data_IF_705610624921
#
_entry.id   IF_705610624921
#
_cell.length_a   1.000
_cell.length_b   1.000
_cell.length_c   1.000
_cell.angle_alpha   90.00
_cell.angle_beta   90.00
_cell.angle_gamma   90.00
#
_symmetry.space_group_name_H-M   'P 1'
#
loop_
_entity.id
_entity.type
_entity.pdbx_description
1 polymer ?
#
# COMPACT_ATOMS: atom_id res chain seq x y z
N UNK A 1 22.35 39.77 -79.53
CA UNK A 1 21.73 40.24 -77.94
C UNK A 1 21.54 38.82 -77.09
N UNK A 2 21.60 38.45 -76.55
CA UNK A 2 21.52 37.03 -76.11
C UNK A 2 20.98 37.38 -74.42
N UNK A 3 20.69 37.66 -73.93
CA UNK A 3 20.47 37.54 -72.03
C UNK A 3 20.72 35.78 -71.93
N UNK A 4 21.72 36.16 -70.57
CA UNK A 4 22.12 34.14 -70.17
C UNK A 4 20.94 34.65 -68.39
N UNK A 5 20.87 33.79 -68.22
CA UNK A 5 20.05 33.60 -66.36
C UNK A 5 20.85 32.71 -65.80
N UNK A 6 21.64 32.65 -65.04
CA UNK A 6 22.86 32.13 -64.31
C UNK A 6 21.45 31.64 -62.90
N UNK A 7 21.81 30.26 -63.37
CA UNK A 7 20.86 29.48 -61.83
C UNK A 7 21.53 29.29 -60.80
N UNK A 8 21.95 29.50 -59.86
CA UNK A 8 22.43 29.03 -58.19
C UNK A 8 22.33 28.19 -57.61
N UNK A 9 22.69 27.26 -57.07
CA UNK A 9 22.50 25.64 -56.87
C UNK A 9 22.85 26.07 -55.45
N UNK A 10 22.13 25.93 -54.43
CA UNK A 10 22.53 26.29 -53.17
C UNK A 10 22.55 24.46 -52.64
N UNK A 11 23.87 24.27 -52.13
CA UNK A 11 24.19 22.82 -51.47
C UNK A 11 23.47 22.85 -50.14
N UNK A 12 22.54 22.15 -49.56
CA UNK A 12 22.52 22.34 -48.22
C UNK A 12 22.82 21.10 -47.65
N UNK A 13 24.01 21.40 -46.58
CA UNK A 13 24.75 20.86 -45.81
C UNK A 13 23.65 19.91 -44.61
N UNK A 14 23.62 18.37 -44.71
CA UNK A 14 22.85 17.65 -43.83
C UNK A 14 23.47 17.03 -42.33
N UNK A 15 23.64 17.95 -41.23
CA UNK A 15 23.95 17.53 -39.86
C UNK A 15 23.26 16.36 -39.88
N UNK A 16 24.28 15.16 -39.09
CA UNK A 16 23.13 13.87 -38.28
C UNK A 16 22.39 14.34 -37.33
N UNK A 17 21.49 13.77 -36.98
CA UNK A 17 20.75 13.89 -35.75
C UNK A 17 21.36 13.54 -34.35
N UNK A 18 21.19 14.18 -33.10
CA UNK A 18 21.97 13.86 -31.97
C UNK A 18 21.89 12.27 -31.50
N UNK A 19 22.67 11.88 -31.34
CA UNK A 19 22.47 10.78 -30.77
C UNK A 19 22.01 10.51 -28.87
N UNK A 20 20.40 10.65 -28.99
CA UNK A 20 19.36 10.59 -27.80
C UNK A 20 20.37 9.16 -27.00
N UNK A 21 21.01 9.75 -25.91
CA UNK A 21 21.51 8.45 -24.65
C UNK A 21 20.14 8.71 -23.97
N UNK A 22 20.08 7.17 -23.48
CA UNK A 22 19.07 7.49 -22.39
C UNK A 22 19.87 7.50 -21.25
N UNK A 23 19.08 8.21 -20.18
CA UNK A 23 19.48 8.61 -18.49
C UNK A 23 19.82 7.11 -18.49
N UNK A 24 21.29 7.32 -17.70
CA UNK A 24 21.30 6.23 -16.48
C UNK A 24 20.40 5.47 -15.72
N UNK A 25 19.85 4.71 -15.55
CA UNK A 25 18.96 3.70 -14.70
C UNK A 25 19.37 4.40 -13.36
N UNK A 26 18.45 5.04 -12.47
CA UNK A 26 18.57 5.24 -10.92
C UNK A 26 19.33 4.41 -10.16
N UNK A 27 20.05 4.39 -9.51
CA UNK A 27 20.53 3.71 -8.62
C UNK A 27 19.55 2.54 -7.83
N UNK A 28 20.23 1.56 -7.62
CA UNK A 28 18.93 0.48 -6.99
C UNK A 28 18.82 0.73 -5.60
N UNK A 29 17.71 0.95 -4.75
CA UNK A 29 17.50 0.71 -3.39
C UNK A 29 18.46 0.27 -3.00
N UNK A 30 19.25 0.58 -1.76
CA UNK A 30 20.06 -0.26 -0.95
C UNK A 30 19.68 0.04 0.78
N UNK A 31 19.95 -1.29 1.59
CA UNK A 31 19.70 -1.15 2.93
C UNK A 31 20.45 -0.10 3.46
N UNK A 32 19.83 0.57 4.56
CA UNK A 32 20.48 1.44 5.43
C UNK A 32 20.47 1.20 6.58
N UNK A 33 19.93 0.12 7.31
CA UNK A 33 20.75 -0.59 8.62
C UNK A 33 21.66 -1.29 8.26
N UNK A 34 22.76 -1.46 9.04
CA UNK A 34 23.35 -2.73 9.02
C UNK A 34 22.76 -3.97 8.63
N UNK A 35 23.67 -5.15 8.01
CA UNK A 35 23.07 -6.07 7.51
C UNK A 35 22.46 -6.94 8.28
N UNK A 36 20.93 -6.83 8.05
CA UNK A 36 20.13 -7.69 8.88
C UNK A 36 19.82 -9.37 8.34
N UNK A 37 20.32 -10.18 9.53
CA UNK A 37 20.39 -11.77 9.14
C UNK A 37 18.81 -12.06 8.88
N UNK A 38 18.82 -13.34 7.84
CA UNK A 38 17.44 -13.89 7.21
C UNK A 38 16.50 -13.77 8.74
N UNK A 39 14.84 -13.75 8.54
CA UNK A 39 13.96 -13.55 9.48
C UNK A 39 14.33 -12.62 10.74
N UNK A 40 15.55 -11.90 10.60
CA UNK A 40 15.52 -10.54 11.73
C UNK A 40 14.61 -9.34 11.37
N UNK A 41 14.45 -8.91 12.52
CA UNK A 41 13.44 -7.93 12.64
C UNK A 41 14.19 -6.83 13.87
N UNK A 42 14.33 -5.18 13.23
CA UNK A 42 14.31 -4.27 13.99
C UNK A 42 13.23 -3.45 14.02
N UNK A 43 13.30 -2.77 14.71
CA UNK A 43 11.92 -1.36 14.79
C UNK A 43 12.92 -0.30 15.01
N UNK A 44 12.32 0.70 13.91
CA UNK A 44 12.72 1.67 13.93
C UNK A 44 12.26 2.72 14.81
N UNK A 45 10.62 2.61 14.82
CA UNK A 45 10.29 3.98 15.57
C UNK A 45 8.79 3.79 15.28
N UNK A 46 8.27 5.15 16.10
CA UNK A 46 6.77 5.29 15.25
C UNK A 46 6.99 6.54 14.59
N UNK A 47 6.39 6.44 13.30
CA UNK A 47 6.57 7.73 12.22
C UNK A 47 5.10 8.44 11.87
N UNK A 48 3.88 7.94 12.87
CA UNK A 48 2.84 8.75 12.00
C UNK A 48 1.80 8.55 13.50
N UNK A 49 1.12 9.29 13.77
CA UNK A 49 -0.10 9.46 14.65
C UNK A 49 0.53 9.52 16.20
N UNK A 50 -0.02 9.12 17.24
CA UNK A 50 0.50 9.67 18.75
C UNK A 50 2.10 9.57 18.73
N UNK A 51 2.66 10.64 19.49
CA UNK A 51 3.82 10.84 19.73
C UNK A 51 4.88 11.31 18.82
N UNK A 52 4.01 11.82 17.87
CA UNK A 52 4.91 11.59 15.98
C UNK A 52 4.45 13.31 15.77
N UNK A 53 5.85 13.89 15.01
CA UNK A 53 5.49 15.40 14.12
C UNK A 53 4.51 15.12 13.58
N UNK A 54 3.26 14.28 12.93
CA UNK A 54 2.30 14.69 12.94
C UNK A 54 1.40 15.59 12.88
N UNK A 55 1.41 15.83 14.16
CA UNK A 55 0.91 17.13 15.14
C UNK A 55 1.01 18.06 14.46
N UNK A 56 2.07 18.31 13.96
CA UNK A 56 2.78 19.94 13.50
C UNK A 56 1.43 19.97 12.56
N UNK A 57 1.25 18.78 11.18
CA UNK A 57 -0.01 18.68 10.62
C UNK A 57 -1.40 18.67 11.04
N UNK A 58 -1.88 19.33 12.10
CA UNK A 58 -3.14 18.83 12.94
C UNK A 58 -3.12 17.39 12.96
N UNK A 59 -2.46 16.23 12.88
CA UNK A 59 -3.11 15.07 12.80
C UNK A 59 -1.92 14.51 14.02
N UNK A 60 -2.88 14.19 15.13
CA UNK A 60 -2.04 13.87 16.56
C UNK A 60 -2.39 12.25 16.14
N UNK A 61 -3.34 11.48 15.86
CA UNK A 61 -3.41 10.74 15.77
C UNK A 61 -4.08 9.50 14.15
N UNK A 62 -3.52 8.84 14.06
CA UNK A 62 -3.94 8.00 13.15
C UNK A 62 -3.33 6.15 12.60
N UNK A 63 -3.96 5.79 11.80
CA UNK A 63 -3.44 4.53 11.05
C UNK A 63 -3.80 4.16 10.03
N UNK A 64 -3.45 2.60 9.62
CA UNK A 64 -3.16 1.91 7.97
C UNK A 64 -1.91 2.76 7.59
N UNK A 65 -1.87 4.40 6.91
CA UNK A 65 -1.10 4.52 6.18
C UNK A 65 -0.39 3.65 4.95
N UNK A 66 -0.72 3.63 3.85
CA UNK A 66 -0.34 2.52 3.21
C UNK A 66 -0.06 3.45 1.91
N UNK A 67 1.18 2.98 1.57
CA UNK A 67 2.11 4.20 0.14
C UNK A 67 1.34 4.14 -1.18
N UNK A 68 1.43 4.95 -1.65
CA UNK A 68 1.04 5.54 -2.75
C UNK A 68 2.23 6.17 -3.76
N UNK A 69 2.69 5.67 -4.87
CA UNK A 69 3.74 6.49 -5.48
C UNK A 69 3.25 7.22 -6.59
N UNK A 70 3.61 8.32 -6.85
CA UNK A 70 2.98 9.27 -7.75
C UNK A 70 4.54 9.92 -8.33
N UNK A 71 4.60 10.64 -9.56
CA UNK A 71 6.05 10.90 -10.40
C UNK A 71 6.16 12.14 -9.36
N UNK A 72 5.15 12.61 -9.30
CA UNK A 72 5.45 14.32 -8.03
C UNK A 72 5.73 14.06 -6.89
N UNK A 73 5.78 12.57 -6.34
CA UNK A 73 6.08 12.47 -4.89
C UNK A 73 5.41 11.31 -4.74
N UNK A 74 5.67 11.16 -3.15
CA UNK A 74 4.91 9.61 -2.18
C UNK A 74 3.89 10.37 -1.63
N UNK A 75 2.54 9.48 -1.37
CA UNK A 75 1.53 9.62 -0.09
C UNK A 75 1.75 8.52 0.54
N UNK A 76 1.28 8.43 1.98
CA UNK A 76 0.72 7.80 2.68
C UNK A 76 -1.05 8.35 3.00
N UNK A 77 -1.62 7.43 2.32
CA UNK A 77 -3.06 7.27 2.74
C UNK A 77 -3.24 6.36 3.99
N UNK A 78 -4.10 7.31 4.82
CA UNK A 78 -4.26 6.75 6.15
C UNK A 78 -5.26 6.63 6.53
N UNK A 79 -6.22 5.54 7.42
CA UNK A 79 -7.91 5.53 7.92
C UNK A 79 -8.52 6.47 8.32
N UNK A 80 -8.89 6.50 9.44
CA UNK A 80 -9.27 7.24 10.68
C UNK A 80 -8.42 7.86 11.49
N UNK A 81 -8.38 9.06 11.54
CA UNK A 81 -7.21 10.09 11.63
C UNK A 81 -8.14 11.40 12.97
N UNK A 82 -7.19 11.94 13.64
CA UNK A 82 -7.72 12.70 15.22
C UNK A 82 -6.75 13.48 15.06
N UNK A 83 -7.22 14.85 15.46
CA UNK A 83 -6.60 16.53 15.14
C UNK A 83 -5.58 16.04 16.90
N UNK A 84 -6.06 15.54 17.90
CA UNK A 84 -5.44 14.80 19.12
C UNK A 84 -4.99 13.95 19.39
N UNK A 85 -4.37 14.01 20.65
CA UNK A 85 -3.23 12.21 20.65
C UNK A 85 -3.77 11.07 20.65
N UNK A 86 -5.04 10.78 20.47
CA UNK A 86 -5.62 9.45 20.40
C UNK A 86 -6.75 9.76 19.93
N UNK A 87 -7.74 8.06 19.83
CA UNK A 87 -9.04 7.57 19.03
C UNK A 87 -9.80 8.91 19.87
N UNK A 88 -11.17 9.64 18.96
CA UNK A 88 -11.29 9.98 19.11
C UNK A 88 -11.51 11.58 20.16
N UNK A 89 -10.09 12.17 20.06
CA UNK A 89 -9.38 13.28 20.57
C UNK A 89 -9.42 14.45 19.10
N UNK A 90 -10.67 15.13 19.76
CA UNK A 90 -10.38 16.33 18.57
C UNK A 90 -10.98 16.46 17.44
N UNK A 91 -10.71 16.68 16.16
CA UNK A 91 -11.69 16.69 15.16
C UNK A 91 -11.38 15.65 14.20
N UNK A 92 -12.02 14.54 13.77
CA UNK A 92 -12.26 13.35 13.10
C UNK A 92 -12.06 13.79 11.67
N UNK A 93 -11.17 12.97 10.77
CA UNK A 93 -11.14 12.87 9.13
C UNK A 93 -10.77 11.46 8.91
N UNK A 94 -11.58 10.90 8.04
CA UNK A 94 -11.36 9.59 7.37
C UNK A 94 -12.08 9.52 5.86
N UNK A 95 -11.02 9.33 4.81
CA UNK A 95 -9.42 8.97 5.34
C UNK A 95 -9.04 10.67 4.99
N UNK A 96 -7.30 10.63 5.18
CA UNK A 96 -6.56 11.41 4.53
C UNK A 96 -5.24 11.06 4.07
N UNK A 97 -4.41 12.19 3.46
CA UNK A 97 -3.09 11.34 2.91
C UNK A 97 -1.76 12.39 3.44
N UNK A 98 -0.88 12.23 3.65
CA UNK A 98 0.56 12.53 4.32
C UNK A 98 0.94 12.52 3.55
N UNK A 99 1.69 13.73 3.18
CA UNK A 99 2.91 13.84 2.24
C UNK A 99 4.03 13.66 2.79
N UNK A 100 5.16 12.21 2.33
CA UNK A 100 6.00 11.85 2.63
C UNK A 100 6.99 12.28 2.15
N UNK A 101 7.90 13.24 2.59
CA UNK A 101 9.87 13.21 2.79
C UNK A 101 10.65 12.02 1.95
N UNK A 102 10.44 12.20 0.77
CA UNK A 102 11.06 10.94 -0.31
C UNK A 102 12.53 10.83 0.07
N UNK A 103 13.41 11.81 0.93
CA UNK A 103 14.39 11.26 1.34
C UNK A 103 14.71 10.74 2.39
N UNK A 104 13.51 11.02 3.35
CA UNK A 104 13.44 9.83 4.54
C UNK A 104 12.98 8.22 4.39
N UNK A 105 12.78 8.23 3.59
CA UNK A 105 12.02 6.64 2.76
C UNK A 105 13.00 5.77 3.27
N UNK A 106 14.31 6.04 2.95
CA UNK A 106 15.67 5.16 3.20
C UNK A 106 16.41 5.93 4.36
N UNK A 107 16.25 6.80 5.05
CA UNK A 107 16.66 6.72 6.56
C UNK A 107 17.04 6.14 7.45
N UNK A 108 18.07 6.05 8.19
CA UNK A 108 17.75 4.71 9.03
C UNK A 108 17.03 5.29 10.16
N UNK A 109 16.43 6.69 10.61
CA UNK A 109 15.22 7.67 11.55
C UNK A 109 14.10 6.99 11.33
N UNK A 110 13.78 6.59 10.35
CA UNK A 110 12.38 6.67 9.80
C UNK A 110 11.75 7.64 8.98
N UNK A 111 10.88 7.19 8.75
CA UNK A 111 9.85 8.08 7.50
C UNK A 111 9.60 9.58 7.77
N UNK A 112 9.20 10.96 7.27
CA UNK A 112 9.29 12.00 7.83
C UNK A 112 8.00 12.27 6.81
N UNK A 113 7.00 13.53 7.47
CA UNK A 113 5.87 14.15 6.51
C UNK A 113 6.38 15.78 6.56
N UNK A 114 5.93 16.56 5.72
CA UNK A 114 5.63 17.58 4.99
C UNK A 114 4.60 18.54 4.84
N UNK A 115 3.53 17.44 4.53
CA UNK A 115 2.19 17.98 4.93
C UNK A 115 1.08 16.96 4.99
N UNK A 116 0.09 17.46 4.47
CA UNK A 116 -1.55 16.37 4.96
C UNK A 116 -2.39 16.81 3.48
N UNK A 117 -3.20 15.96 2.99
CA UNK A 117 -4.45 16.39 2.15
C UNK A 117 -5.52 15.54 2.99
N UNK A 118 -6.71 16.24 3.05
CA UNK A 118 -7.71 15.33 3.54
C UNK A 118 -8.59 16.17 4.34
N UNK A 119 -8.01 17.36 5.09
CA UNK A 119 -8.12 17.87 6.49
C UNK A 119 -9.52 19.24 6.09
N UNK A 120 -8.71 19.58 5.63
CA UNK A 120 -9.58 20.97 4.75
C UNK A 120 -10.49 20.68 4.00
N UNK A 121 -10.25 20.38 3.00
CA UNK A 121 -10.92 19.54 1.77
C UNK A 121 -11.03 18.28 2.03
N UNK A 122 -12.25 17.76 1.91
CA UNK A 122 -12.52 15.79 2.21
C UNK A 122 -11.04 15.14 0.83
N UNK A 123 -10.34 13.92 1.22
CA UNK A 123 -9.94 13.40 0.28
C UNK A 123 -11.11 13.00 -0.71
N UNK A 124 -11.77 12.55 -0.17
CA UNK A 124 -12.63 11.62 -1.15
C UNK A 124 -13.80 12.65 -1.84
N UNK A 125 -14.19 12.54 -3.20
CA UNK A 125 -15.39 13.30 -3.54
C UNK A 125 -16.65 13.02 -3.12
N UNK A 126 -16.73 11.59 -2.76
CA UNK A 126 -18.19 11.28 -2.09
C UNK A 126 -18.26 11.70 -0.44
N UNK A 127 -19.47 12.09 -0.21
CA UNK A 127 -19.26 12.62 1.13
C UNK A 127 -20.02 11.15 2.30
N UNK A 128 -19.02 11.20 3.40
CA UNK A 128 -19.07 9.79 4.30
C UNK A 128 -20.46 9.79 4.71
N UNK A 129 -21.04 8.14 4.74
CA UNK A 129 -22.16 8.57 5.38
C UNK A 129 -22.48 8.64 6.87
N UNK A 130 -23.49 9.23 7.61
CA UNK A 130 -23.85 9.64 9.29
C UNK A 130 -23.57 8.04 9.81
N UNK A 131 -22.37 8.35 10.70
CA UNK A 131 -22.20 7.09 11.30
C UNK A 131 -21.31 6.23 11.05
N UNK A 132 -20.99 6.58 9.47
CA UNK A 132 -19.63 5.51 9.01
C UNK A 132 -18.49 6.21 9.10
N UNK A 133 -17.34 5.09 8.78
CA UNK A 133 -16.39 6.05 8.20
C UNK A 133 -15.87 5.23 6.64
N UNK A 134 -15.51 6.04 5.93
CA UNK A 134 -14.78 5.66 4.57
C UNK A 134 -13.04 5.42 4.65
N UNK A 135 -12.81 3.84 4.64
CA UNK A 135 -11.02 3.38 5.07
C UNK A 135 -10.75 2.83 3.43
N UNK A 136 -9.50 2.95 3.83
CA UNK A 136 -8.47 2.74 2.50
C UNK A 136 -8.44 1.30 3.19
N UNK A 137 -8.68 0.52 2.22
CA UNK A 137 -8.96 -1.21 1.71
C UNK A 137 -8.34 -1.91 0.87
N UNK A 138 -6.96 -1.15 0.88
CA UNK A 138 -6.05 -1.73 -0.70
C UNK A 138 -5.76 -0.23 -1.33
N UNK A 139 -4.60 -0.44 -2.08
CA UNK A 139 -3.74 0.08 -3.42
C UNK A 139 -3.82 -0.66 -4.33
N UNK A 140 -3.59 -0.11 -5.70
CA UNK A 140 -3.34 -1.00 -6.59
C UNK A 140 -2.70 0.38 -7.91
N UNK A 141 -1.61 0.11 -8.24
CA UNK A 141 -0.72 0.69 -8.75
C UNK A 141 -0.45 0.28 -10.35
N UNK A 142 -1.42 1.02 -11.59
CA UNK A 142 -1.13 0.53 -12.92
C UNK A 142 -1.25 1.43 -13.76
N UNK A 143 0.01 1.25 -14.64
CA UNK A 143 0.70 2.08 -15.33
C UNK A 143 1.08 3.80 -14.87
N UNK A 144 1.55 3.92 -13.62
CA UNK A 144 1.76 4.86 -12.52
C UNK A 144 0.12 5.68 -12.14
N UNK A 145 -0.66 5.19 -12.47
CA UNK A 145 -2.59 5.66 -11.54
C UNK A 145 -2.24 4.77 -10.85
N UNK A 146 -2.25 5.39 -9.28
CA UNK A 146 -3.20 4.98 -8.20
C UNK A 146 -4.15 4.64 -8.19
N UNK A 147 -5.31 3.40 -7.88
CA UNK A 147 -6.52 3.47 -7.83
C UNK A 147 -6.22 3.21 -6.18
N UNK A 148 -7.62 3.65 -5.45
CA UNK A 148 -7.24 2.86 -3.93
C UNK A 148 -9.36 2.77 -3.86
N UNK A 149 -8.97 1.22 -3.36
CA UNK A 149 -10.25 0.80 -2.95
C UNK A 149 -10.46 1.55 -1.38
N UNK A 150 -12.08 2.05 -1.68
CA UNK A 150 -12.55 2.62 -0.11
C UNK A 150 -14.25 1.46 0.05
N UNK A 151 -13.42 1.00 1.62
CA UNK A 151 -14.42 0.78 1.82
C UNK A 151 -15.37 1.44 3.02
N UNK A 152 -16.38 1.65 3.25
CA UNK A 152 -17.42 2.44 4.01
C UNK A 152 -18.03 1.19 4.75
N UNK A 153 -17.56 1.55 6.26
CA UNK A 153 -17.61 0.55 7.25
C UNK A 153 -18.40 1.56 8.39
N UNK A 154 -19.77 0.37 9.09
CA UNK A 154 -19.80 0.99 10.17
C UNK A 154 -19.45 0.39 11.93
N UNK A 155 -18.88 0.46 12.37
CA UNK A 155 -18.15 -0.31 13.55
C UNK A 155 -17.22 -1.45 13.06
N UNK A 156 -16.69 -0.90 12.17
CA UNK A 156 -15.85 -2.25 11.31
C UNK A 156 -16.84 -3.35 10.10
N UNK A 157 -17.56 -3.27 10.62
CA UNK A 157 -18.84 -3.94 9.73
C UNK A 157 -19.41 -3.24 8.35
N UNK A 158 -18.35 -3.93 7.13
CA UNK A 158 -18.33 -3.76 5.77
C UNK A 158 -19.82 -3.59 5.57
N UNK A 159 -20.54 -1.89 4.73
CA UNK A 159 -21.48 -2.20 3.69
C UNK A 159 -21.14 -1.95 2.40
N UNK A 160 -20.18 -1.38 1.96
CA UNK A 160 -19.70 -1.14 0.73
C UNK A 160 -18.62 -0.89 0.23
N UNK A 161 -18.06 -0.86 -0.86
CA UNK A 161 -16.53 -0.60 -1.89
C UNK A 161 -16.59 -0.62 -2.93
N UNK A 162 -16.04 0.84 -3.31
CA UNK A 162 -15.67 1.35 -4.85
C UNK A 162 -14.25 1.81 -4.91
N UNK A 163 -13.81 2.01 -5.98
CA UNK A 163 -12.41 2.39 -6.38
C UNK A 163 -12.77 3.65 -6.30
N UNK A 164 -11.30 4.65 -6.39
CA UNK A 164 -11.03 5.76 -6.40
C UNK A 164 -9.73 6.10 -7.00
N UNK A 165 -10.09 7.11 -7.71
CA UNK A 165 -8.68 7.47 -8.54
C UNK A 165 -8.14 8.33 -7.90
N UNK A 166 -6.85 8.56 -7.51
CA UNK A 166 -5.88 8.76 -6.35
C UNK A 166 -5.13 10.14 -7.25
N UNK A 167 -5.22 11.32 -6.62
CA UNK A 167 -4.89 12.72 -7.45
C UNK A 167 -4.05 13.63 -6.39
N UNK A 168 -2.46 12.97 -6.59
CA UNK A 168 -1.58 13.91 -5.38
C UNK A 168 -1.86 15.29 -5.21
N UNK A 169 -1.53 15.44 -4.32
CA UNK A 169 -1.56 16.97 -3.57
C UNK A 169 -3.06 17.77 -4.10
N UNK A 170 -4.23 16.73 -3.68
CA UNK A 170 -5.23 17.30 -4.20
C UNK A 170 -6.18 16.93 -3.67
N UNK A 171 -7.49 17.20 -2.90
CA UNK A 171 -8.56 16.55 -2.08
C UNK A 171 -9.64 16.07 -3.43
N UNK A 172 -10.67 15.59 -2.90
CA UNK A 172 -11.98 15.43 -3.68
C UNK A 172 -11.79 14.62 -4.92
N UNK A 173 -10.86 13.51 -4.58
CA UNK A 173 -10.62 11.97 -5.06
C UNK A 173 -11.72 11.25 -6.15
N UNK A 174 -12.26 11.09 -7.08
CA UNK A 174 -13.09 10.68 -7.69
C UNK A 174 -13.20 9.14 -8.07
N UNK A 175 -14.23 8.89 -7.54
CA UNK A 175 -15.00 7.74 -7.40
C UNK A 175 -15.03 7.31 -9.15
N UNK A 176 -14.31 5.86 -9.00
CA UNK A 176 -14.26 5.07 -10.67
C UNK A 176 -15.37 5.16 -11.10
N UNK A 177 -16.13 5.35 -12.17
CA UNK A 177 -17.72 5.44 -12.60
C UNK A 177 -17.88 3.90 -12.48
N UNK A 178 -18.70 3.10 -12.00
CA UNK A 178 -19.48 1.96 -12.18
C UNK A 178 -18.43 0.59 -11.07
N UNK A 179 -17.43 0.72 -10.44
CA UNK A 179 -16.80 0.30 -9.50
C UNK A 179 -17.02 0.50 -8.19
N UNK A 180 -18.53 0.68 -7.92
CA UNK A 180 -19.14 0.67 -6.47
C UNK A 180 -19.38 -0.56 -6.35
N UNK A 181 -19.27 -1.38 -5.44
CA UNK A 181 -20.33 -2.35 -5.21
C UNK A 181 -20.71 -3.01 -3.51
N UNK A 182 -21.81 -3.67 -3.06
CA UNK A 182 -22.38 -4.02 -1.72
C UNK A 182 -20.97 -4.66 -1.01
N UNK A 183 -21.03 -5.10 0.08
CA UNK A 183 -20.00 -5.82 0.69
C UNK A 183 -19.75 -7.24 0.70
N UNK A 184 -21.45 -7.90 0.36
CA UNK A 184 -21.19 -8.77 -0.31
C UNK A 184 -21.27 -9.15 -1.63
N UNK A 185 -20.63 -8.28 -2.34
CA UNK A 185 -19.89 -8.86 -3.61
C UNK A 185 -18.75 -9.72 -3.81
N UNK A 186 -18.73 -9.92 -4.94
CA UNK A 186 -18.17 -11.85 -4.76
C UNK A 186 -17.84 -12.52 -3.56
N UNK A 187 -19.46 -12.40 -2.76
CA UNK A 187 -19.42 -13.24 -1.76
C UNK A 187 -18.61 -12.79 -0.35
N UNK A 188 -18.61 -11.53 -0.53
CA UNK A 188 -17.76 -10.66 0.57
C UNK A 188 -16.25 -10.68 0.06
N UNK A 189 -15.56 -11.73 -0.53
CA UNK A 189 -14.11 -11.88 -1.17
C UNK A 189 -12.82 -10.72 -1.72
N UNK A 190 -14.17 -9.79 -1.80
CA UNK A 190 -13.25 -8.34 -2.91
C UNK A 190 -13.50 -7.03 -2.48
N UNK A 191 -14.16 -7.08 -0.96
CA UNK A 191 -13.86 -5.60 -0.04
C UNK A 191 -13.00 -5.14 0.32
N UNK A 192 -11.44 -5.66 0.55
CA UNK A 192 -10.18 -5.35 0.95
C UNK A 192 -9.53 -5.89 -0.47
N UNK A 193 -8.33 -5.43 -0.61
CA UNK A 193 -7.35 -5.78 -1.64
C UNK A 193 -6.03 -5.65 -1.82
N UNK A 194 -4.80 -5.68 -2.22
CA UNK A 194 -4.09 -5.28 -2.57
C UNK A 194 -3.27 -5.79 -4.18
N UNK A 195 -2.36 -5.12 -4.76
CA UNK A 195 -2.27 -5.18 -6.04
C UNK A 195 -0.83 -4.26 -6.76
N UNK A 196 -0.11 -4.98 -7.74
CA UNK A 196 0.85 -4.68 -8.22
C UNK A 196 0.78 -4.79 -9.80
N UNK A 197 1.10 -3.99 -10.80
CA UNK A 197 1.00 -4.91 -11.82
C UNK A 197 2.69 -4.76 -12.32
N UNK A 198 2.38 -6.54 -13.09
CA UNK A 198 3.91 -6.80 -13.91
C UNK A 198 3.30 -6.29 -15.42
N UNK A 199 4.46 -5.48 -16.03
CA UNK A 199 4.48 -5.11 -17.39
C UNK A 199 4.92 -6.36 -18.37
N UNK A 200 5.01 -7.55 -17.71
CA UNK A 200 6.13 -8.21 -18.69
C UNK A 200 4.55 -9.25 -19.60
N UNK A 201 4.92 -9.07 -20.33
CA UNK A 201 4.17 -9.69 -21.65
C UNK A 201 4.24 -11.02 -21.60
N UNK A 202 2.49 -11.47 -21.39
CA UNK A 202 1.79 -13.11 -21.40
C UNK A 202 1.59 -13.03 -22.99
N UNK A 203 1.37 -14.59 -23.43
CA UNK A 203 0.36 -14.58 -24.69
C UNK A 203 -1.00 -14.42 -24.53
N UNK A 204 -1.48 -14.37 -23.17
CA UNK A 204 -2.59 -14.49 -22.45
C UNK A 204 -3.11 -12.71 -22.43
N UNK A 205 -1.94 -12.25 -22.00
CA UNK A 205 -1.65 -10.67 -21.71
C UNK A 205 -0.74 -9.98 -22.70
N UNK A 206 -1.50 -9.04 -23.72
CA UNK A 206 0.25 -8.37 -24.26
C UNK A 206 1.08 -7.43 -23.73
N UNK A 207 -0.11 -6.57 -22.45
CA UNK A 207 0.30 -5.21 -22.35
C UNK A 207 1.03 -6.60 -20.33
N UNK A 208 1.34 -7.65 -19.97
CA UNK A 208 0.93 -7.87 -18.74
C UNK A 208 -0.02 -7.73 -17.86
N UNK A 209 0.26 -8.38 -16.90
CA UNK A 209 -0.70 -8.35 -16.02
C UNK A 209 -0.85 -7.67 -14.87
N UNK A 210 -2.24 -7.45 -13.93
CA UNK A 210 -2.42 -6.68 -12.82
C UNK A 210 -2.61 -7.79 -11.59
N UNK A 211 -1.56 -8.33 -10.78
CA UNK A 211 -2.29 -9.59 -9.81
C UNK A 211 -2.41 -8.72 -8.66
N UNK A 212 -3.40 -9.05 -8.24
CA UNK A 212 -4.70 -8.66 -7.00
C UNK A 212 -4.39 -9.70 -5.96
N UNK A 213 -4.63 -9.45 -4.95
CA UNK A 213 -5.17 -10.38 -3.17
C UNK A 213 -6.54 -9.68 -2.77
N UNK A 214 -6.81 -10.15 -2.45
CA UNK A 214 -8.18 -10.01 -2.29
C UNK A 214 -8.80 -11.05 -0.93
N UNK A 215 -9.69 -10.28 -0.67
CA UNK A 215 -10.78 -10.70 0.59
C UNK A 215 -12.05 -9.72 0.95
N UNK A 216 -12.21 -9.83 2.55
CA UNK A 216 -13.38 -8.92 3.00
C UNK A 216 -12.32 -8.36 4.21
N UNK A 217 -13.44 -7.29 4.20
CA UNK A 217 -12.72 -5.90 5.13
C UNK A 217 -12.69 -6.33 6.71
N UNK A 218 -13.80 -6.93 6.92
CA UNK A 218 -14.20 -8.11 8.49
C UNK A 218 -13.02 -9.30 8.47
N UNK A 219 -12.19 -9.44 7.69
CA UNK A 219 -11.56 -10.41 7.90
C UNK A 219 -11.97 -12.08 7.90
N UNK A 220 -13.01 -12.16 7.72
CA UNK A 220 -13.77 -13.17 7.65
C UNK A 220 -13.94 -14.71 6.75
N UNK A 221 -13.43 -14.23 5.78
CA UNK A 221 -13.45 -14.95 4.50
C UNK A 221 -11.95 -15.42 4.50
N UNK A 222 -11.66 -15.80 3.55
CA UNK A 222 -10.40 -16.55 2.66
C UNK A 222 -9.78 -15.16 1.66
N UNK A 223 -8.34 -15.59 2.00
CA UNK A 223 -7.42 -15.16 1.17
C UNK A 223 -7.06 -15.70 -0.73
N UNK A 224 -7.94 -14.39 -1.49
CA UNK A 224 -7.88 -15.07 -2.84
C UNK A 224 -6.68 -14.01 -3.73
N UNK A 225 -6.33 -14.75 -4.73
CA UNK A 225 -5.93 -14.29 -5.92
C UNK A 225 -6.66 -13.86 -7.20
N UNK A 226 -6.18 -12.83 -7.83
CA UNK A 226 -6.68 -12.71 -9.27
C UNK A 226 -5.63 -12.15 -10.25
N UNK A 227 -6.10 -11.66 -11.09
CA UNK A 227 -5.48 -11.16 -12.31
C UNK A 227 -6.03 -10.62 -13.34
N UNK A 228 -5.67 -9.31 -13.50
CA UNK A 228 -6.39 -8.50 -14.43
C UNK A 228 -5.89 -7.77 -15.94
N UNK A 229 -6.16 -7.52 -16.31
CA UNK A 229 -5.42 -6.98 -17.69
C UNK A 229 -5.63 -5.46 -17.38
N UNK A 230 -4.17 -4.80 -17.28
CA UNK A 230 -4.36 -3.12 -17.03
C UNK A 230 -5.49 -2.15 -17.20
N UNK A 231 -6.23 -2.68 -18.61
CA UNK A 231 -7.21 -1.88 -19.02
C UNK A 231 -8.41 -2.40 -18.31
N UNK A 232 -8.54 -3.88 -18.14
CA UNK A 232 -9.60 -4.60 -17.11
C UNK A 232 -10.11 -4.43 -15.79
N UNK A 233 -8.62 -3.66 -15.02
CA UNK A 233 -8.38 -3.88 -13.38
C UNK A 233 -9.80 -2.89 -12.74
N UNK A 234 -10.16 -1.69 -13.03
CA UNK A 234 -11.17 -1.06 -12.61
C UNK A 234 -12.91 -1.60 -13.25
N UNK A 235 -13.05 -2.83 -13.69
CA UNK A 235 -13.97 -3.40 -13.18
C UNK A 235 -13.83 -4.67 -12.80
N UNK A 236 -14.03 -4.78 -11.48
CA UNK A 236 -13.87 -5.91 -10.75
C UNK A 236 -14.30 -7.41 -11.40
N UNK A 237 -15.73 -7.26 -11.83
CA UNK A 237 -16.64 -8.42 -12.54
C UNK A 237 -15.76 -9.05 -13.50
N UNK A 238 -14.20 -8.59 -14.51
CA UNK A 238 -13.53 -9.11 -15.27
C UNK A 238 -12.71 -9.79 -14.35
N UNK A 239 -12.32 -9.76 -13.39
CA UNK A 239 -10.95 -10.07 -12.58
C UNK A 239 -11.32 -11.74 -13.09
N UNK A 240 -9.86 -12.57 -13.01
CA UNK A 240 -9.69 -14.09 -13.30
C UNK A 240 -8.92 -14.01 -11.95
N UNK A 241 -10.24 -15.17 -11.12
CA UNK A 241 -9.50 -15.64 -10.16
C UNK A 241 -8.70 -16.71 -10.55
N UNK A 242 -7.67 -16.72 -9.46
CA UNK A 242 -6.49 -18.13 -9.49
C UNK A 242 -7.58 -19.05 -9.07
N UNK A 243 -7.23 -20.37 -9.51
CA UNK A 243 -8.09 -21.72 -9.30
C UNK A 243 -6.96 -22.89 -8.96
N UNK A 244 -5.92 -22.67 -8.61
CA UNK A 244 -5.06 -23.88 -8.19
C UNK A 244 -4.67 -24.42 -9.48
N UNK A 245 -3.23 -25.23 -9.72
CA UNK A 245 -2.98 -25.77 -10.37
C UNK A 245 -2.57 -25.33 -11.95
N UNK A 246 -2.17 -23.86 -11.94
CA UNK A 246 -2.17 -23.28 -13.50
C UNK A 246 -3.49 -22.50 -13.85
N UNK A 247 -4.41 -22.79 -12.99
CA UNK A 247 -5.76 -22.77 -13.66
C UNK A 247 -6.05 -21.01 -13.44
N UNK A 248 -6.57 -20.39 -14.39
CA UNK A 248 -7.52 -18.49 -14.03
C UNK A 248 -8.96 -18.77 -14.95
N UNK A 249 -9.64 -17.94 -13.73
CA UNK A 249 -10.83 -17.72 -14.58
C UNK A 249 -11.99 -18.92 -13.93
N UNK A 250 -11.87 -19.48 -13.24
CA UNK A 250 -12.84 -20.31 -12.73
C UNK A 250 -13.02 -20.09 -11.37
N UNK A 251 -13.75 -21.24 -10.66
CA UNK A 251 -13.96 -20.71 -8.84
C UNK A 251 -12.67 -20.29 -8.31
N UNK A 252 -12.48 -19.58 -7.66
CA UNK A 252 -11.31 -19.12 -6.86
C UNK A 252 -11.00 -20.57 -5.69
N UNK A 253 -9.88 -20.32 -5.68
CA UNK A 253 -9.00 -21.37 -4.39
C UNK A 253 -8.26 -19.98 -3.55
N UNK A 254 -8.55 -20.60 -2.28
CA UNK A 254 -8.14 -20.00 -1.15
C UNK A 254 -6.26 -19.99 -1.44
N UNK A 255 -5.72 -18.85 -0.70
CA UNK A 255 -4.18 -19.03 -1.16
C UNK A 255 -3.56 -20.10 0.43
N UNK A 256 -3.87 -19.73 1.33
CA UNK A 256 -4.07 -20.42 2.77
C UNK A 256 -5.41 -20.40 3.47
N UNK A 257 -5.56 -21.45 4.45
CA UNK A 257 -6.76 -21.31 5.21
C UNK A 257 -6.95 -20.07 6.79
N UNK A 258 -5.91 -18.93 6.80
CA UNK A 258 -5.76 -18.10 8.06
C UNK A 258 -6.93 -16.83 7.81
N UNK A 259 -7.22 -16.40 8.50
CA UNK A 259 -7.80 -15.02 8.66
C UNK A 259 -6.87 -13.83 8.53
N UNK A 260 -6.63 -12.99 7.54
CA UNK A 260 -6.06 -11.96 7.33
C UNK A 260 -6.68 -11.07 7.19
N UNK A 261 -5.81 -9.55 7.30
CA UNK A 261 -6.23 -8.34 6.76
C UNK A 261 -5.38 -7.39 6.27
N UNK A 262 -5.64 -6.17 6.13
CA UNK A 262 -4.62 -5.19 5.81
C UNK A 262 -3.21 -5.60 5.00
N UNK A 263 -3.76 -6.31 4.01
CA UNK A 263 -2.96 -6.33 2.66
C UNK A 263 -1.58 -5.71 2.27
N UNK A 264 -1.24 -6.04 1.72
CA UNK A 264 -0.03 -5.06 1.29
C UNK A 264 1.49 -5.50 0.12
N UNK A 265 0.81 -6.01 -1.36
CA UNK A 265 1.41 -7.30 -2.06
C UNK A 265 2.20 -6.05 -2.86
N UNK A 266 3.41 -5.95 -3.03
CA UNK A 266 4.46 -5.45 -4.04
C UNK A 266 4.86 -6.44 -5.38
N UNK A 267 5.90 -5.61 -6.27
CA UNK A 267 7.07 -6.96 -6.67
C UNK A 267 8.49 -5.75 -6.14
N UNK A 268 9.20 -6.92 -5.45
CA UNK A 268 10.49 -6.33 -4.71
C UNK A 268 11.74 -7.45 -5.35
N UNK A 269 12.58 -6.64 -6.23
CA UNK A 269 13.59 -7.76 -6.88
C UNK A 269 12.93 -8.94 -7.23
N UNK A 270 12.11 -8.50 -8.12
CA UNK A 270 11.43 -9.33 -9.12
C UNK A 270 10.85 -10.49 -8.96
N UNK A 271 10.51 -10.44 -7.50
CA UNK A 271 9.91 -11.38 -6.40
C UNK A 271 8.49 -10.50 -5.74
N UNK A 272 7.23 -11.79 -5.70
CA UNK A 272 6.44 -10.92 -5.07
C UNK A 272 5.88 -11.43 -3.47
N UNK A 273 5.95 -9.93 -2.76
CA UNK A 273 6.34 -9.60 -1.70
C UNK A 273 4.93 -9.51 -1.35
N UNK A 274 4.04 -10.27 0.27
CA UNK A 274 3.16 -9.93 0.49
C UNK A 274 3.18 -9.60 1.92
N UNK A 275 2.60 -8.78 2.74
CA UNK A 275 3.15 -8.42 3.83
C UNK A 275 1.90 -8.29 4.41
N UNK A 276 0.99 -8.86 5.49
CA UNK A 276 -0.43 -8.80 5.96
C UNK A 276 -0.42 -8.89 7.51
N UNK A 277 -1.56 -8.18 7.78
CA UNK A 277 -1.77 -8.69 9.19
C UNK A 277 -2.74 -10.19 9.59
N UNK A 278 -2.11 -10.90 10.34
CA UNK A 278 -2.62 -12.15 10.43
C UNK A 278 -3.48 -12.42 11.60
N UNK A 279 -4.83 -12.32 11.36
CA UNK A 279 -6.36 -12.52 12.60
C UNK A 279 -6.00 -13.77 13.07
N UNK A 280 -5.71 -14.87 12.61
CA UNK A 280 -5.64 -15.66 13.05
C UNK A 280 -4.96 -16.07 14.52
N UNK A 281 -3.58 -15.49 14.54
CA UNK A 281 -2.46 -15.06 15.35
C UNK A 281 -2.42 -14.14 16.24
N UNK A 282 -3.15 -12.94 15.61
CA UNK A 282 -2.32 -12.26 15.69
C UNK A 282 -1.28 -11.21 15.28
N UNK A 283 -0.33 -11.83 14.48
CA UNK A 283 0.97 -11.44 13.94
C UNK A 283 0.92 -10.14 13.15
N UNK A 284 1.98 -9.80 12.63
CA UNK A 284 2.14 -9.00 11.22
C UNK A 284 3.11 -10.16 10.40
N UNK A 285 3.31 -10.31 9.36
CA UNK A 285 3.66 -11.11 8.39
C UNK A 285 4.11 -11.17 7.36
N UNK A 286 4.91 -11.92 6.91
CA UNK A 286 5.32 -11.28 5.07
C UNK A 286 5.93 -13.11 4.56
N UNK A 287 5.63 -12.75 3.24
CA UNK A 287 5.55 -14.13 2.22
C UNK A 287 6.77 -13.53 1.29
N UNK A 288 7.48 -14.36 0.80
CA UNK A 288 8.39 -14.06 -0.36
C UNK A 288 8.21 -15.20 -1.37
N UNK A 289 7.66 -14.90 -2.38
CA UNK A 289 7.65 -15.71 -3.45
C UNK A 289 8.15 -15.44 -5.21
N UNK A 290 8.42 -16.53 -5.83
CA UNK A 290 8.94 -15.86 -7.13
C UNK A 290 7.75 -15.60 -8.23
N UNK A 291 6.44 -15.87 -7.60
CA UNK A 291 5.41 -15.74 -8.85
C UNK A 291 4.05 -15.80 -7.46
N UNK A 292 3.14 -14.50 -7.49
CA UNK A 292 1.85 -14.58 -6.48
C UNK A 292 1.19 -15.73 -6.24
N UNK A 293 1.52 -16.71 -7.71
CA UNK A 293 0.52 -18.08 -7.26
C UNK A 293 1.37 -18.95 -6.14
N UNK A 294 2.29 -18.23 -6.34
CA UNK A 294 3.27 -19.34 -4.95
C UNK A 294 3.55 -18.97 -3.43
N UNK A 295 2.45 -17.69 -3.59
CA UNK A 295 2.26 -16.94 -1.73
C UNK A 295 2.24 -17.82 -1.18
N UNK A 296 0.98 -19.36 -1.27
CA UNK A 296 0.42 -20.18 -0.21
C UNK A 296 1.47 -20.56 0.29
N UNK A 297 2.43 -21.23 -0.03
CA UNK A 297 3.77 -22.30 0.06
C UNK A 297 4.57 -21.59 0.38
N UNK A 298 4.97 -20.36 0.54
CA UNK A 298 5.90 -19.35 0.94
C UNK A 298 6.24 -19.23 1.77
N UNK A 299 7.53 -19.34 2.67
CA UNK A 299 7.78 -19.02 4.11
C UNK A 299 7.39 -17.92 4.33
N UNK A 300 6.62 -18.18 5.96
CA UNK A 300 6.51 -17.24 6.86
C UNK A 300 7.31 -16.54 7.67
N UNK A 301 7.35 -15.51 7.74
CA UNK A 301 8.01 -14.11 8.57
C UNK A 301 7.49 -13.73 9.16
N UNK A 302 7.55 -13.76 10.45
CA UNK A 302 6.86 -12.38 11.61
C UNK A 302 7.55 -11.27 11.79
N UNK A 303 7.19 -10.71 11.20
CA UNK A 303 7.41 -9.46 11.64
C UNK A 303 7.61 -8.55 12.93
N UNK A 304 6.05 -8.38 13.17
CA UNK A 304 5.52 -7.92 14.12
C UNK A 304 5.29 -9.68 15.24
N UNK A 305 5.49 -9.91 16.74
CA UNK A 305 4.76 -10.65 16.99
C UNK A 305 3.78 -10.41 18.22
N UNK A 306 2.42 -10.42 18.00
CA UNK A 306 1.57 -10.21 18.81
C UNK A 306 2.12 -10.28 20.36
N UNK A 307 1.54 -8.73 21.37
CA UNK A 307 2.08 -9.42 23.02
C UNK A 307 0.80 -8.24 23.38
N UNK A 308 1.01 -8.79 25.13
CA UNK A 308 0.38 -8.34 25.75
C UNK A 308 0.74 -6.57 25.57
N UNK A 309 -0.50 -5.70 26.17
CA UNK A 309 0.07 -4.11 26.59
C UNK A 309 0.77 -4.29 27.58
N UNK A 310 1.88 -2.75 27.62
CA UNK A 310 2.82 -2.80 28.55
C UNK A 310 1.95 -2.32 29.45
N UNK A 311 2.53 -1.70 30.92
CA UNK A 311 2.14 -0.61 32.17
C UNK A 311 1.74 0.53 31.71
N UNK A 312 2.70 1.19 30.67
CA UNK A 312 2.65 2.28 30.05
C UNK A 312 2.16 2.14 28.60
N UNK A 313 1.32 2.71 28.01
CA UNK A 313 0.32 1.66 26.83
C UNK A 313 1.46 2.59 26.06
N UNK A 314 2.08 3.65 26.11
CA UNK A 314 2.76 4.62 24.81
C UNK A 314 4.36 3.78 24.87
N UNK A 315 4.87 3.02 26.01
CA UNK A 315 5.91 2.12 26.20
C UNK A 315 6.04 1.09 24.91
N UNK A 316 7.25 0.57 24.35
CA UNK A 316 7.87 0.11 23.05
C UNK A 316 9.35 -0.51 23.88
N UNK A 317 9.22 -1.98 23.32
CA UNK A 317 10.32 -2.86 23.97
C UNK A 317 11.70 -2.27 23.09
N UNK A 318 12.77 -3.34 23.32
CA UNK A 318 13.91 -2.90 22.69
C UNK A 318 13.73 -2.94 21.23
N UNK A 319 14.64 -2.15 20.38
CA UNK A 319 14.41 -2.43 18.88
C UNK A 319 14.70 -3.73 18.50
N UNK A 320 15.33 -4.83 19.05
CA UNK A 320 15.63 -6.00 18.64
C UNK A 320 14.29 -7.01 19.09
N UNK A 321 13.52 -6.30 20.30
CA UNK A 321 12.17 -6.85 20.69
C UNK A 321 11.29 -6.39 19.68
N UNK A 322 10.39 -7.47 18.29
CA UNK A 322 9.27 -7.26 17.67
C UNK A 322 7.96 -7.56 18.45
N UNK A 323 8.35 -7.90 19.44
CA UNK A 323 6.51 -7.70 20.06
C UNK A 323 5.75 -6.27 19.79
N UNK A 324 4.66 -6.68 19.54
CA UNK A 324 3.48 -5.10 19.73
C UNK A 324 2.21 -5.71 20.50
N UNK A 325 1.60 -4.90 20.92
CA UNK A 325 0.31 -5.24 21.66
C UNK A 325 -0.75 -4.37 20.55
N UNK A 326 -1.89 -5.47 20.17
CA UNK A 326 -2.82 -5.09 19.02
C UNK A 326 -2.25 -4.44 17.18
N UNK A 327 -1.55 -5.40 17.27
CA UNK A 327 -0.67 -4.83 15.82
C UNK A 327 -1.83 -4.99 14.49
N UNK A 328 -1.69 -4.51 13.52
CA UNK A 328 -2.63 -4.27 12.61
C UNK A 328 -1.97 -3.42 11.03
N UNK A 329 -2.38 -3.37 10.03
CA UNK A 329 -1.49 -2.92 8.99
C UNK A 329 -0.43 -3.81 7.91
N UNK A 330 0.64 -3.18 7.89
CA UNK A 330 1.63 -4.15 7.22
C UNK A 330 2.16 -3.83 5.84
N UNK A 331 1.84 -2.48 6.01
CA UNK A 331 2.40 -1.50 4.65
C UNK A 331 4.06 -1.72 4.06
N UNK A 332 4.07 -1.97 3.20
CA UNK A 332 5.69 -2.30 2.37
C UNK A 332 5.67 -0.81 1.76
N UNK A 333 7.09 -0.31 2.03
CA UNK A 333 7.56 1.30 1.96
C UNK A 333 7.95 0.94 0.21
N UNK A 334 7.90 2.01 -0.39
CA UNK A 334 8.99 1.96 -1.32
C UNK A 334 10.51 1.96 -1.06
N UNK A 335 11.43 1.89 -1.97
CA UNK A 335 12.75 1.42 -1.77
C UNK A 335 13.34 0.16 -0.68
N UNK A 336 11.88 -0.65 -0.16
CA UNK A 336 12.37 -1.98 0.63
C UNK A 336 12.82 -3.20 -0.85
N UNK A 337 13.53 -3.78 -0.14
CA UNK A 337 14.97 -4.55 -0.59
C UNK A 337 14.10 -6.28 -0.35
N UNK A 338 14.72 -7.21 -0.81
CA UNK A 338 15.03 -8.62 -0.21
C UNK A 338 15.84 -8.92 1.01
N UNK A 339 16.67 -7.98 1.24
CA UNK A 339 17.60 -7.81 2.20
C UNK A 339 17.09 -6.63 3.65
N UNK A 340 16.48 -5.63 3.39
CA UNK A 340 15.26 -4.93 3.99
C UNK A 340 14.46 -4.44 3.43
N UNK A 341 13.46 -5.39 3.75
CA UNK A 341 11.78 -4.71 3.82
C UNK A 341 11.83 -3.54 4.70
N UNK A 342 11.43 -2.48 4.93
CA UNK A 342 10.44 -1.71 5.77
C UNK A 342 8.75 -1.57 5.67
N UNK A 343 8.23 -2.01 6.87
CA UNK A 343 7.05 -2.31 7.10
C UNK A 343 6.28 -1.48 8.08
N UNK A 344 5.15 -1.33 7.88
CA UNK A 344 4.52 0.15 8.76
C UNK A 344 3.49 -0.39 9.12
N UNK A 345 2.82 -0.61 10.71
CA UNK A 345 2.22 -1.36 11.14
C UNK A 345 1.99 -0.66 11.77
N UNK A 346 0.33 -0.23 12.38
CA UNK A 346 -0.34 0.44 12.95
C UNK A 346 -0.70 -0.38 14.68
N UNK A 347 -1.02 0.82 15.52
CA UNK A 347 -1.22 0.44 17.18
C UNK A 347 -2.46 0.56 17.38
N UNK A 348 -3.83 -0.11 17.91
CA UNK A 348 -4.47 0.98 18.45
C UNK A 348 -4.92 0.11 19.81
N UNK A 349 -5.12 0.67 20.67
CA UNK A 349 -5.92 -0.20 22.07
C UNK A 349 -7.42 0.29 21.80
N UNK A 350 -7.72 -1.09 21.98
CA UNK A 350 -9.41 -1.23 21.47
C UNK A 350 -9.94 -2.04 23.10
N UNK A 351 -9.04 -1.73 24.15
CA UNK A 351 -9.81 -2.30 25.47
C UNK A 351 -10.73 -1.15 26.16
N UNK A 352 -11.87 -1.48 26.90
CA UNK A 352 -12.53 -0.32 27.15
C UNK A 352 -11.70 0.75 28.33
N UNK A 353 -10.92 0.55 29.09
CA UNK A 353 -10.03 0.99 30.31
C UNK A 353 -9.01 2.12 28.73
N UNK A 354 -8.51 1.97 27.74
CA UNK A 354 -7.84 2.55 27.09
C UNK A 354 -7.57 4.26 26.75
N UNK A 355 -8.15 4.58 27.69
CA UNK A 355 -8.64 5.86 27.50
C UNK A 355 -6.87 7.12 27.35
N UNK A 356 -6.87 7.92 25.80
CA UNK A 356 -5.13 8.11 25.64
C UNK A 356 -4.38 7.03 25.33
N UNK A 357 -5.18 5.92 25.09
CA UNK A 357 -3.92 5.31 24.59
C UNK A 357 -3.53 5.32 22.74
N UNK A 358 -2.19 5.05 22.51
CA UNK A 358 -1.45 5.60 21.23
C UNK A 358 -2.30 4.60 20.48
N UNK A 359 -2.35 5.92 19.24
CA UNK A 359 -2.99 5.44 17.99
C UNK A 359 -2.22 6.01 16.79
N UNK A 360 -0.81 4.85 16.42
CA UNK A 360 0.37 5.31 15.72
C UNK A 360 0.06 4.48 14.84
N UNK A 361 1.37 4.63 13.37
CA UNK A 361 1.83 3.64 13.14
C UNK A 361 3.27 4.07 13.15
N UNK A 362 3.78 2.61 13.28
CA UNK A 362 5.26 1.96 13.98
C UNK A 362 6.11 1.59 12.21
N UNK A 363 7.52 1.56 12.47
CA UNK A 363 7.98 1.19 11.21
C UNK A 363 8.89 -0.03 11.67
N UNK A 364 9.22 -0.84 10.60
CA UNK A 364 9.86 -1.95 11.28
C UNK A 364 11.09 -1.83 9.67
N UNK A 365 11.92 -2.85 10.03
CA UNK A 365 12.86 -3.50 9.24
C UNK A 365 12.97 -4.85 9.12
N UNK A 366 13.07 -5.61 8.19
CA UNK A 366 12.97 -7.12 8.15
C UNK A 366 13.66 -7.44 7.12
N UNK A 367 14.76 -8.93 7.21
CA UNK A 367 15.22 -9.23 6.09
C UNK A 367 14.53 -10.72 6.07
N UNK A 368 13.22 -11.18 5.15
CA UNK A 368 12.29 -12.06 5.09
C UNK A 368 12.94 -13.38 5.03
N UNK A 369 12.85 -14.53 4.80
CA UNK A 369 12.77 -15.79 4.52
C UNK A 369 12.10 -15.80 3.35
N UNK A 370 13.38 -16.32 2.12
CA UNK A 370 12.80 -16.12 0.80
C UNK A 370 12.79 -17.79 0.26
N UNK A 371 11.76 -17.65 -0.28
CA UNK A 371 11.73 -18.98 -1.58
C UNK A 371 12.30 -19.30 -2.78
#
# INVERSE_FOLDING_TARGET
>A
MIRAVAAALLCAALLPPPLAAADPPAPAPRPVLPPLAPGQVVRIGAVAGTGTPTRDYGIGATDLCEFMEFPSGVLQVCGDSFAGQGVAFGRHFSPIALHVDLDSVDDPTGVRYYGVTGTDTPLLADPTPPGSSQLPAGVVTVNRENYLLVTTTTNLVPSSSRLVKATPYQGNWATVPGSARPATYAGGRQSQISGYYDPIPTPDSPSGWVYVVANDFDRSEPVELYRATPQSFPNRSSWQAWSGAGTWGKTPAPLWGDRVGEMSIRQVDGKAVLSYFNASTGNMEVRVANDPTGLGSAPVTTVVLAGEWPEEADDLPPPEDNRLAQPYGGYLSPGSTLDELRVFVSQWNTLPQADNAPYRVIQYAVNPLKS
#
